data_IF_891322539364
#
_entry.id   IF_891322539364
#
_cell.length_a   1.000
_cell.length_b   1.000
_cell.length_c   1.000
_cell.angle_alpha   90.00
_cell.angle_beta   90.00
_cell.angle_gamma   90.00
#
_symmetry.space_group_name_H-M   'P 1'
#
loop_
_entity.id
_entity.type
_entity.pdbx_description
1 polymer ?
#
# COMPACT_ATOMS: atom_id res chain seq x y z
N UNK A 1 3.19 8.05 15.34
CA UNK A 1 2.12 8.75 14.23
C UNK A 1 2.70 10.14 13.99
N UNK A 2 2.59 10.56 12.77
CA UNK A 2 2.95 12.22 12.75
C UNK A 2 1.97 12.78 11.31
N UNK A 3 0.96 13.41 11.79
CA UNK A 3 0.37 14.01 11.26
C UNK A 3 1.06 15.18 10.15
N UNK A 4 0.65 14.84 9.18
CA UNK A 4 1.30 16.48 8.31
C UNK A 4 0.93 17.70 8.10
N UNK A 5 -0.61 17.91 9.04
CA UNK A 5 -0.56 19.10 9.19
C UNK A 5 -2.18 19.32 10.47
N UNK A 6 -2.27 19.96 10.70
CA UNK A 6 -3.10 19.79 11.99
C UNK A 6 -4.31 19.84 11.34
N UNK A 7 -4.83 19.60 10.12
CA UNK A 7 -6.06 19.56 9.42
C UNK A 7 -6.27 17.56 9.28
N UNK A 8 -5.06 16.92 9.65
CA UNK A 8 -4.92 15.56 9.77
C UNK A 8 -5.50 15.04 11.27
N UNK A 9 -6.54 14.58 11.10
CA UNK A 9 -6.89 13.87 12.33
C UNK A 9 -6.34 12.88 12.07
N UNK A 10 -4.91 12.82 13.05
CA UNK A 10 -3.99 11.41 13.52
C UNK A 10 -4.88 10.97 14.88
N UNK A 11 -5.85 11.59 15.60
CA UNK A 11 -6.21 11.35 17.24
C UNK A 11 -7.63 10.14 16.27
N UNK A 12 -8.14 10.64 15.28
CA UNK A 12 -8.99 9.87 15.22
C UNK A 12 -8.77 8.25 14.28
N UNK A 13 -7.42 8.68 13.84
CA UNK A 13 -7.11 7.58 13.23
C UNK A 13 -5.97 6.71 13.55
N UNK A 14 -5.78 7.06 14.87
CA UNK A 14 -4.84 6.28 15.89
C UNK A 14 -5.55 5.38 16.61
N UNK A 15 -7.24 6.45 16.66
CA UNK A 15 -8.06 5.30 17.74
C UNK A 15 -8.25 3.96 16.69
N UNK A 16 -8.93 4.20 15.37
CA UNK A 16 -8.96 3.59 14.49
C UNK A 16 -8.35 2.35 14.72
N UNK A 17 -6.58 2.74 14.31
CA UNK A 17 -6.15 1.46 14.29
C UNK A 17 -5.76 1.07 15.77
N UNK A 18 -5.58 1.65 16.76
CA UNK A 18 -5.75 0.71 17.82
C UNK A 18 -6.87 0.06 17.83
N UNK A 19 -8.07 -0.06 17.86
CA UNK A 19 -9.37 -0.65 17.76
C UNK A 19 -8.52 -2.09 16.88
N UNK A 20 -8.21 -1.93 15.56
CA UNK A 20 -7.63 -3.05 14.86
C UNK A 20 -6.69 -4.12 15.73
N UNK A 21 -5.70 -2.99 15.94
CA UNK A 21 -4.69 -4.05 17.16
C UNK A 21 -5.36 -4.54 18.18
N UNK A 22 -6.56 -4.23 18.73
CA UNK A 22 -6.41 -4.72 19.67
C UNK A 22 -7.02 -6.65 19.54
N UNK A 23 -7.17 -7.07 18.54
CA UNK A 23 -7.55 -8.26 18.24
C UNK A 23 -6.18 -9.01 17.92
N UNK A 24 -5.25 -8.28 17.89
CA UNK A 24 -3.71 -9.19 17.66
C UNK A 24 -3.23 -8.82 19.46
N UNK A 25 -3.26 -8.09 20.43
CA UNK A 25 -2.65 -7.63 21.53
C UNK A 25 -3.23 -6.64 22.50
N UNK A 26 -2.76 -6.62 23.68
CA UNK A 26 -2.66 -5.44 24.49
C UNK A 26 -2.52 -4.18 24.14
N UNK A 27 -3.36 -2.76 23.45
CA UNK A 27 -2.49 -1.64 22.83
C UNK A 27 -3.17 -0.66 24.06
N UNK A 28 -1.90 0.34 23.90
CA UNK A 28 -2.00 1.48 24.62
C UNK A 28 -2.42 2.77 23.71
N UNK A 29 -3.12 3.64 23.76
CA UNK A 29 -3.13 5.10 23.04
C UNK A 29 -2.48 6.04 23.75
N UNK A 30 -1.20 6.65 23.83
CA UNK A 30 -0.73 8.29 24.15
C UNK A 30 -0.44 9.23 23.32
N UNK A 31 -1.41 10.13 23.66
CA UNK A 31 -1.40 11.79 22.91
C UNK A 31 -0.75 12.66 23.94
N UNK A 32 -0.54 14.10 23.48
CA UNK A 32 0.33 15.33 24.09
C UNK A 32 -0.18 15.31 25.64
N UNK A 33 -2.01 15.27 25.96
CA UNK A 33 -2.54 16.01 26.61
C UNK A 33 -2.40 14.80 27.92
N UNK A 34 -2.57 14.09 27.45
CA UNK A 34 -2.16 12.24 28.02
C UNK A 34 -0.80 11.81 28.36
N UNK A 35 0.30 12.77 28.18
CA UNK A 35 1.70 11.98 28.07
C UNK A 35 2.48 13.25 28.75
N UNK A 36 2.64 14.28 28.22
CA UNK A 36 3.69 15.10 28.87
C UNK A 36 4.02 15.35 30.11
N UNK A 37 2.87 15.18 31.00
CA UNK A 37 2.78 15.49 32.54
C UNK A 37 4.34 13.94 33.11
N UNK A 38 4.16 13.10 32.47
CA UNK A 38 4.38 11.52 32.64
C UNK A 38 6.02 11.46 32.63
N UNK A 39 6.75 10.61 33.70
CA UNK A 39 7.93 10.24 33.98
C UNK A 39 8.45 9.04 33.03
N UNK A 40 9.94 8.55 32.65
CA UNK A 40 10.33 8.17 31.90
C UNK A 40 9.77 6.38 32.12
N UNK A 41 9.66 6.60 33.85
CA UNK A 41 9.36 5.05 34.03
C UNK A 41 7.89 4.59 33.84
N UNK A 42 6.75 5.78 33.91
CA UNK A 42 5.70 5.52 33.43
C UNK A 42 5.39 5.01 32.15
N UNK A 43 6.20 5.42 30.97
CA UNK A 43 6.41 5.34 29.81
C UNK A 43 7.13 3.34 29.69
N UNK A 44 7.87 3.63 30.41
CA UNK A 44 8.44 1.92 30.29
C UNK A 44 7.22 0.78 30.83
N UNK A 45 6.75 1.74 31.90
CA UNK A 45 5.31 0.59 32.20
C UNK A 45 4.50 0.50 31.27
N UNK A 46 3.97 1.17 30.77
CA UNK A 46 3.06 1.23 29.43
C UNK A 46 3.52 0.04 28.19
N UNK A 47 4.93 0.41 28.11
CA UNK A 47 5.42 -0.37 27.22
C UNK A 47 5.21 -2.25 27.67
N UNK A 48 5.95 -1.84 28.83
CA UNK A 48 6.30 -3.65 29.05
C UNK A 48 4.68 -4.01 29.54
N UNK A 49 3.88 -2.82 29.20
CA UNK A 49 2.18 -3.96 29.42
C UNK A 49 1.19 -4.11 28.30
N UNK A 50 2.28 -3.67 27.18
CA UNK A 50 1.55 -3.59 26.17
C UNK A 50 2.23 -3.97 25.27
N UNK A 51 1.43 -4.56 24.34
CA UNK A 51 1.95 -5.20 23.12
C UNK A 51 1.92 -4.29 22.28
N UNK A 52 0.88 -3.21 21.81
CA UNK A 52 1.37 -2.00 20.79
C UNK A 52 1.01 -1.16 21.99
N UNK A 53 2.06 0.14 21.47
CA UNK A 53 1.93 1.54 22.00
C UNK A 53 1.65 2.26 20.54
N UNK A 54 0.78 3.01 20.31
CA UNK A 54 0.49 4.18 19.39
C UNK A 54 0.94 5.60 20.34
N UNK A 55 1.97 6.23 19.53
CA UNK A 55 1.98 7.62 19.84
C UNK A 55 1.62 8.11 18.97
N UNK A 56 0.51 9.50 19.25
CA UNK A 56 0.23 10.32 18.42
C UNK A 56 0.64 11.65 18.59
N UNK A 57 2.06 12.00 17.84
CA UNK A 57 2.23 13.62 17.84
C UNK A 57 1.53 14.94 16.79
N UNK A 58 1.84 15.57 17.59
CA UNK A 58 1.67 17.26 17.06
C UNK A 58 2.21 17.04 15.62
N UNK A 59 1.89 18.32 14.41
CA UNK A 59 2.16 18.11 13.41
C UNK A 59 3.72 19.26 13.16
N UNK A 60 4.13 19.43 14.46
CA UNK A 60 5.01 20.56 14.43
C UNK A 60 6.27 20.13 15.15
N UNK A 61 7.26 20.67 15.42
CA UNK A 61 8.66 19.70 16.13
C UNK A 61 8.58 20.51 17.51
N UNK A 62 7.75 19.58 18.48
CA UNK A 62 7.65 19.73 20.02
C UNK A 62 8.78 18.90 20.65
N UNK A 63 9.20 19.37 21.72
CA UNK A 63 9.18 18.23 22.64
C UNK A 63 8.82 17.02 23.31
N UNK A 64 7.19 16.87 22.58
CA UNK A 64 6.55 15.83 22.60
C UNK A 64 6.95 15.01 21.78
N UNK A 65 6.83 16.03 20.11
CA UNK A 65 7.28 14.77 18.94
C UNK A 65 8.47 14.33 18.74
N UNK A 66 9.55 14.90 19.42
CA UNK A 66 10.83 14.10 19.63
C UNK A 66 10.83 13.17 20.71
N UNK A 67 9.81 13.21 21.56
CA UNK A 67 9.96 11.82 22.46
C UNK A 67 9.15 10.81 21.99
N UNK A 68 8.32 11.17 21.28
CA UNK A 68 7.41 10.21 20.40
C UNK A 68 8.55 9.21 19.39
N UNK A 69 9.35 10.24 18.88
CA UNK A 69 9.86 9.67 17.73
C UNK A 69 11.34 8.76 18.34
N UNK A 70 11.87 9.30 18.96
CA UNK A 70 12.75 8.14 20.04
C UNK A 70 12.29 7.08 20.33
N UNK A 71 10.78 7.12 21.15
CA UNK A 71 10.24 5.76 21.11
C UNK A 71 10.20 4.98 20.29
N UNK A 72 9.57 5.31 19.56
CA UNK A 72 8.92 4.65 18.64
C UNK A 72 10.37 3.65 17.49
N UNK A 73 9.34 2.09 17.80
CA UNK A 73 9.97 1.65 16.62
C UNK A 73 9.45 1.37 14.88
N UNK A 74 8.44 2.16 14.84
CA UNK A 74 7.93 1.96 13.62
C UNK A 74 7.45 3.61 13.48
N UNK A 75 7.51 4.81 12.45
CA UNK A 75 6.28 5.91 12.32
C UNK A 75 5.85 5.83 11.16
N UNK A 76 4.39 5.74 10.98
CA UNK A 76 3.44 6.30 10.57
C UNK A 76 3.10 7.62 10.02
N UNK A 77 3.49 8.61 8.97
CA UNK A 77 3.25 9.44 8.66
C UNK A 77 2.05 9.66 7.79
N UNK A 78 1.08 10.50 8.21
CA UNK A 78 -0.32 10.62 7.97
C UNK A 78 -0.41 12.02 7.30
N UNK A 79 -1.06 11.46 5.86
CA UNK A 79 -1.37 12.80 5.13
C UNK A 79 -2.82 12.37 4.69
N UNK A 80 -3.78 13.30 4.15
CA UNK A 80 -4.79 13.98 3.35
C UNK A 80 -4.50 13.00 1.61
N UNK A 81 -4.56 12.22 1.20
CA UNK A 81 -4.57 12.06 -0.08
C UNK A 81 -4.22 13.33 -1.17
N UNK A 82 -5.10 13.71 -1.11
CA UNK A 82 -5.26 14.87 -1.92
C UNK A 82 -4.84 16.23 -1.44
N UNK A 83 -4.17 16.36 -0.02
CA UNK A 83 -3.59 17.20 0.04
C UNK A 83 -2.25 17.93 -0.72
N UNK A 84 -1.96 18.97 -0.55
CA UNK A 84 -0.98 19.58 -1.44
C UNK A 84 0.82 18.83 -0.54
N UNK A 85 1.34 18.01 -1.28
CA UNK A 85 2.04 17.46 -0.61
C UNK A 85 3.30 17.99 0.06
N UNK A 86 3.86 18.07 1.22
CA UNK A 86 4.59 19.03 1.83
C UNK A 86 5.75 18.10 2.87
N UNK A 87 7.02 18.45 3.29
CA UNK A 87 7.29 17.40 4.07
C UNK A 87 7.37 17.36 5.52
N UNK A 88 7.88 16.33 6.23
CA UNK A 88 7.21 16.35 7.67
C UNK A 88 8.78 16.73 8.01
N UNK A 89 9.97 17.07 7.11
CA UNK A 89 11.19 17.65 7.51
C UNK A 89 11.31 18.42 8.94
N UNK A 90 10.66 19.00 9.61
CA UNK A 90 10.49 20.15 10.60
C UNK A 90 10.47 19.02 11.84
N UNK A 91 9.27 17.91 11.64
CA UNK A 91 8.86 17.05 13.08
C UNK A 91 10.20 15.91 12.82
N UNK A 92 10.40 15.23 11.78
CA UNK A 92 11.24 13.72 11.88
C UNK A 92 12.47 14.55 11.61
N UNK A 93 12.88 15.71 11.40
CA UNK A 93 14.65 16.25 11.43
C UNK A 93 15.54 15.07 10.91
N UNK A 94 16.23 15.25 11.44
CA UNK A 94 17.80 13.70 11.28
C UNK A 94 16.93 12.13 11.53
N UNK A 95 16.10 12.45 12.20
CA UNK A 95 15.42 10.90 12.35
C UNK A 95 15.38 10.04 11.11
N UNK A 96 15.29 10.70 9.89
CA UNK A 96 14.98 10.41 8.73
C UNK A 96 16.37 9.02 8.57
N UNK A 97 17.59 10.02 8.89
CA UNK A 97 19.06 8.50 8.56
C UNK A 97 19.31 7.76 9.89
N UNK A 98 18.29 7.56 10.50
CA UNK A 98 17.89 6.04 11.71
C UNK A 98 17.53 5.36 11.09
N UNK A 99 18.16 4.11 10.91
CA UNK A 99 16.99 3.17 10.37
C UNK A 99 15.73 2.47 10.68
N UNK A 100 14.79 3.76 11.50
CA UNK A 100 13.36 3.98 11.70
C UNK A 100 12.80 3.30 10.08
N UNK A 101 11.63 2.17 10.82
CA UNK A 101 10.50 1.65 9.52
C UNK A 101 9.70 2.88 9.75
N UNK A 102 9.76 3.43 8.27
CA UNK A 102 8.49 4.59 7.93
C UNK A 102 7.74 3.69 7.21
N UNK A 103 6.36 4.45 7.36
CA UNK A 103 5.49 4.06 6.45
C UNK A 103 4.52 4.85 5.94
N UNK A 104 4.07 5.65 5.27
CA UNK A 104 3.38 6.63 4.56
C UNK A 104 1.70 6.45 4.77
N UNK A 105 0.88 6.50 5.38
CA UNK A 105 -0.45 6.56 5.17
C UNK A 105 -1.27 7.53 4.44
N UNK A 106 -1.85 7.38 3.90
CA UNK A 106 -2.95 8.41 2.59
C UNK A 106 -4.77 8.01 3.19
N UNK A 107 -5.10 9.26 3.88
CA UNK A 107 -6.09 9.17 4.56
C UNK A 107 -6.59 9.37 3.15
N UNK A 108 -7.95 9.08 2.67
CA UNK A 108 -8.75 8.76 1.32
C UNK A 108 -10.80 8.90 2.13
N UNK A 109 -11.26 10.09 2.01
CA UNK A 109 -12.70 10.34 2.67
C UNK A 109 -13.39 9.74 1.72
N UNK A 110 -13.46 9.71 0.52
CA UNK A 110 -13.99 9.87 -0.84
C UNK A 110 -13.11 8.99 -1.67
N UNK A 111 -12.90 7.41 -1.11
CA UNK A 111 -12.14 6.51 -2.36
C UNK A 111 -10.94 7.00 -2.39
N UNK A 112 -9.96 6.70 -3.85
CA UNK A 112 -8.85 7.13 -4.52
C UNK A 112 -8.89 7.42 -5.39
N UNK A 113 -8.09 8.71 -5.03
CA UNK A 113 -8.25 10.02 -6.15
C UNK A 113 -6.99 9.21 -7.01
N UNK A 114 -6.85 9.35 -8.32
CA UNK A 114 -6.21 9.50 -9.50
C UNK A 114 -5.16 10.09 -9.27
N UNK A 115 -3.62 9.67 -9.36
CA UNK A 115 -2.22 11.02 -9.24
C UNK A 115 -2.11 11.32 -7.63
N UNK A 116 -3.00 10.96 -6.69
CA UNK A 116 -2.68 11.40 -5.68
C UNK A 116 -1.37 11.40 -4.66
N UNK A 117 -1.08 9.74 -4.95
CA UNK A 117 0.03 9.81 -4.28
C UNK A 117 1.63 10.12 -4.83
N UNK A 118 1.63 10.02 -5.89
CA UNK A 118 2.79 10.20 -6.46
C UNK A 118 3.87 11.18 -6.16
N UNK A 119 3.08 12.79 -5.81
CA UNK A 119 3.62 13.91 -5.17
C UNK A 119 3.98 13.85 -3.71
N UNK A 120 3.59 12.86 -3.09
CA UNK A 120 4.19 11.94 -1.91
C UNK A 120 5.15 11.50 -1.97
N UNK A 121 5.05 10.37 -2.94
CA UNK A 121 6.20 9.55 -3.02
C UNK A 121 7.47 10.70 -4.22
N UNK A 122 7.10 11.96 -4.29
CA UNK A 122 8.49 12.68 -4.90
C UNK A 122 9.43 13.21 -4.28
N UNK A 123 8.27 13.43 -2.64
CA UNK A 123 9.01 13.82 -1.42
C UNK A 123 9.73 12.69 -0.59
N UNK A 124 9.17 11.75 -0.47
CA UNK A 124 9.68 10.21 -0.29
C UNK A 124 10.03 9.08 -1.39
N UNK A 125 10.96 9.13 -1.88
CA UNK A 125 10.55 7.70 -3.13
C UNK A 125 10.89 6.33 -2.34
N UNK A 126 10.09 5.22 -2.77
CA UNK A 126 9.94 3.85 -2.52
C UNK A 126 9.27 4.16 -0.82
N UNK A 127 8.85 4.69 -0.09
CA UNK A 127 9.04 4.34 1.20
C UNK A 127 7.21 3.83 1.06
N UNK A 128 7.21 2.99 2.13
CA UNK A 128 6.08 1.71 1.65
C UNK A 128 4.73 2.89 2.06
N UNK A 129 3.77 2.84 1.16
CA UNK A 129 2.59 3.25 1.17
C UNK A 129 1.35 2.86 1.33
N UNK A 130 0.22 3.39 2.23
CA UNK A 130 -0.88 2.67 2.68
C UNK A 130 -2.24 3.83 2.28
N UNK A 131 -3.20 3.71 1.26
CA UNK A 131 -4.44 4.15 1.01
C UNK A 131 -5.03 3.45 2.50
N UNK A 132 -5.92 4.20 3.10
CA UNK A 132 -7.19 4.25 4.21
C UNK A 132 -7.96 5.18 3.99
N UNK A 133 -9.32 4.60 3.27
CA UNK A 133 -10.76 5.12 2.89
C UNK A 133 -11.61 4.62 3.89
N UNK A 134 -11.37 2.99 4.82
CA UNK A 134 -11.93 2.70 5.70
C UNK A 134 -11.82 1.86 7.00
N UNK A 135 -12.95 1.15 7.51
CA UNK A 135 -11.84 0.31 8.65
C UNK A 135 -11.49 -1.45 8.08
N UNK A 136 -11.69 -1.37 6.95
CA UNK A 136 -11.00 -2.61 6.15
C UNK A 136 -10.16 -2.61 6.10
N UNK A 137 -9.81 -0.74 5.15
CA UNK A 137 -8.26 -0.88 5.14
C UNK A 137 -7.46 -0.47 6.06
N UNK A 138 -7.77 0.27 7.45
CA UNK A 138 -7.40 0.28 8.83
C UNK A 138 -6.85 -1.22 9.13
N UNK A 139 -7.65 -2.34 9.26
CA UNK A 139 -7.32 -3.44 9.80
C UNK A 139 -6.46 -4.13 9.06
N UNK A 140 -6.05 -3.78 7.24
CA UNK A 140 -5.13 -4.20 6.78
C UNK A 140 -4.02 -3.38 7.15
N UNK A 141 -3.77 -2.65 7.17
CA UNK A 141 -2.85 -1.75 7.72
C UNK A 141 -2.37 -2.66 9.66
N UNK A 142 -3.17 -2.49 10.13
CA UNK A 142 -2.90 -3.22 11.14
C UNK A 142 -2.44 -4.71 11.41
N UNK A 143 -3.01 -5.52 9.80
CA UNK A 143 -2.15 -6.45 9.55
C UNK A 143 -0.62 -6.86 9.62
N UNK A 144 -0.53 -5.92 8.48
CA UNK A 144 0.87 -5.20 7.92
C UNK A 144 1.63 -5.05 9.10
N UNK A 145 1.39 -4.07 9.96
CA UNK A 145 2.56 -3.54 10.73
C UNK A 145 2.73 -4.54 11.83
N UNK A 146 1.45 -5.38 12.26
CA UNK A 146 2.04 -6.43 13.53
C UNK A 146 2.55 -7.94 12.61
N UNK A 147 2.80 -7.74 11.44
CA UNK A 147 4.05 -8.87 10.88
C UNK A 147 2.85 -10.25 10.40
N UNK A 148 1.28 -9.93 10.55
CA UNK A 148 -0.17 -10.64 10.02
C UNK A 148 0.09 -10.70 8.81
N UNK A 149 -0.08 -9.63 7.48
CA UNK A 149 -0.59 -9.74 6.33
C UNK A 149 0.07 -10.83 5.54
N UNK A 150 -1.05 -11.16 4.88
CA UNK A 150 -1.21 -12.22 3.84
C UNK A 150 -0.56 -11.29 2.38
N UNK A 151 0.07 -12.03 1.87
CA UNK A 151 0.65 -11.76 0.47
C UNK A 151 0.06 -12.73 -0.72
N UNK A 152 -0.33 -12.03 -1.75
CA UNK A 152 -0.98 -12.50 -2.69
C UNK A 152 0.33 -12.91 -3.82
N UNK A 153 0.66 -13.97 -4.18
CA UNK A 153 1.92 -13.82 -5.44
C UNK A 153 1.25 -14.78 -6.63
N UNK A 154 1.08 -13.96 -7.83
CA UNK A 154 0.42 -14.85 -8.84
C UNK A 154 1.19 -15.00 -9.95
N UNK A 155 1.66 -16.13 -10.35
CA UNK A 155 2.63 -16.82 -11.36
C UNK A 155 1.86 -16.49 -13.17
N UNK A 156 2.94 -16.87 -14.10
CA UNK A 156 2.70 -16.20 -15.35
C UNK A 156 2.01 -17.83 -15.32
N UNK A 157 2.04 -17.60 -16.79
CA UNK A 157 1.58 -18.63 -17.61
C UNK A 157 0.30 -18.73 -18.90
N UNK A 158 0.41 -17.31 -19.29
CA UNK A 158 -0.60 -17.66 -20.67
C UNK A 158 -1.82 -17.54 -20.12
N UNK A 159 -3.08 -18.46 -21.10
CA UNK A 159 -4.55 -18.73 -20.81
C UNK A 159 -4.60 -19.37 -19.71
N UNK A 160 -3.41 -20.49 -18.94
CA UNK A 160 -3.62 -20.58 -17.92
C UNK A 160 -3.66 -20.15 -16.57
N UNK A 161 -3.18 -18.68 -17.15
CA UNK A 161 -3.56 -17.68 -15.80
C UNK A 161 -5.04 -17.26 -15.35
N UNK A 162 -5.71 -17.63 -15.96
CA UNK A 162 -7.57 -17.54 -15.80
C UNK A 162 -8.03 -18.22 -14.16
N UNK A 163 -7.32 -19.41 -14.29
CA UNK A 163 -7.26 -20.13 -13.06
C UNK A 163 -7.02 -19.02 -12.04
N UNK A 164 -6.36 -18.24 -11.66
CA UNK A 164 -6.14 -17.29 -10.77
C UNK A 164 -7.41 -16.37 -10.31
N UNK A 165 -8.34 -15.85 -11.01
CA UNK A 165 -9.62 -15.89 -10.73
C UNK A 165 -10.42 -17.09 -9.79
N UNK A 166 -10.58 -17.86 -10.06
CA UNK A 166 -10.83 -19.06 -8.98
C UNK A 166 -10.68 -19.03 -7.99
N UNK A 167 -8.93 -18.61 -7.73
CA UNK A 167 -8.25 -18.80 -6.62
C UNK A 167 -8.84 -17.17 -6.10
N UNK A 168 -8.90 -16.07 -6.45
CA UNK A 168 -9.23 -14.72 -6.06
C UNK A 168 -10.91 -15.47 -5.36
N UNK A 169 -11.59 -15.90 -6.13
CA UNK A 169 -12.89 -16.39 -5.42
C UNK A 169 -13.09 -17.03 -4.69
N UNK A 170 -12.02 -17.93 -4.19
CA UNK A 170 -12.30 -19.01 -3.08
C UNK A 170 -11.37 -18.63 -1.89
N UNK A 171 -10.83 -17.55 -1.70
CA UNK A 171 -9.94 -16.72 -1.22
C UNK A 171 -11.36 -15.65 -0.60
N UNK A 172 -11.56 -15.00 -1.28
CA UNK A 172 -13.38 -14.23 -0.99
C UNK A 172 -14.36 -14.96 0.10
N UNK A 173 -14.87 -16.52 -1.02
CA UNK A 173 -15.55 -17.35 -0.18
C UNK A 173 -15.49 -17.56 1.28
N UNK A 174 -13.92 -17.95 1.45
CA UNK A 174 -13.36 -18.37 2.58
C UNK A 174 -13.03 -16.77 3.73
N UNK A 175 -13.51 -16.07 3.16
CA UNK A 175 -12.98 -15.01 4.26
C UNK A 175 -11.34 -14.21 4.64
N UNK A 176 -10.40 -14.74 3.73
CA UNK A 176 -9.29 -14.71 3.49
C UNK A 176 -8.93 -13.55 3.01
N UNK A 177 -8.67 -12.45 3.98
CA UNK A 177 -8.43 -10.99 3.10
C UNK A 177 -6.37 -11.27 2.15
N UNK A 178 -6.53 -10.31 1.46
CA UNK A 178 -5.70 -10.38 0.46
C UNK A 178 -4.87 -8.97 1.04
N UNK A 179 -3.62 -8.38 1.43
CA UNK A 179 -3.31 -7.31 2.21
C UNK A 179 -2.05 -6.82 1.01
N UNK A 180 -1.31 -7.34 0.35
CA UNK A 180 -0.83 -6.95 -0.36
C UNK A 180 -0.82 -8.45 -1.79
N UNK A 181 -0.75 -8.16 -3.12
CA UNK A 181 -0.80 -8.96 -4.01
C UNK A 181 0.60 -8.10 -5.06
N UNK A 182 0.97 -9.29 -6.10
CA UNK A 182 1.57 -8.75 -7.51
C UNK A 182 1.69 -10.12 -7.95
N UNK A 183 2.56 -9.99 -9.21
CA UNK A 183 2.67 -11.19 -10.21
C UNK A 183 3.44 -10.61 -11.18
N UNK A 184 3.73 -11.73 -12.31
CA UNK A 184 4.51 -11.80 -13.60
C UNK A 184 3.37 -12.14 -14.29
N UNK A 185 3.62 -11.76 -15.44
CA UNK A 185 2.88 -11.55 -16.84
C UNK A 185 1.49 -11.61 -16.46
N UNK A 186 0.63 -12.79 -16.75
CA UNK A 186 -1.18 -12.80 -16.81
C UNK A 186 -1.70 -12.72 -15.57
N UNK A 187 -0.11 -13.23 -14.68
CA UNK A 187 -0.02 -12.87 -12.84
C UNK A 187 -0.47 -11.85 -12.55
N UNK A 188 0.52 -10.69 -13.17
CA UNK A 188 0.50 -9.06 -12.78
C UNK A 188 -0.57 -8.70 -13.36
N UNK A 189 -1.35 -8.79 -14.16
CA UNK A 189 -2.82 -8.39 -15.04
C UNK A 189 -4.04 -8.26 -13.95
N UNK A 190 -4.01 -9.94 -13.38
CA UNK A 190 -4.84 -10.28 -12.43
C UNK A 190 -4.27 -9.38 -11.32
N UNK A 191 -3.22 -9.19 -10.80
CA UNK A 191 -2.96 -9.33 -9.65
C UNK A 191 -3.41 -7.51 -9.43
N UNK A 192 -3.44 -6.74 -10.47
CA UNK A 192 -3.61 -5.57 -11.28
C UNK A 192 -4.58 -5.21 -10.96
N UNK A 193 -6.00 -6.01 -11.45
CA UNK A 193 -7.34 -5.97 -10.67
C UNK A 193 -7.88 -6.21 -9.62
N UNK A 194 -6.95 -7.22 -9.15
CA UNK A 194 -7.18 -7.39 -7.23
C UNK A 194 -7.00 -6.17 -6.66
N UNK A 195 -5.51 -5.24 -7.21
CA UNK A 195 -5.10 -4.28 -6.43
C UNK A 195 -6.05 -3.02 -6.36
N UNK A 196 -6.83 -2.80 -7.87
CA UNK A 196 -7.83 -2.20 -7.91
C UNK A 196 -8.80 -2.06 -7.25
N UNK A 197 -9.21 -3.56 -7.08
CA UNK A 197 -10.12 -3.32 -6.17
C UNK A 197 -11.60 -4.35 -7.03
N UNK A 198 -10.99 -4.81 -7.98
CA UNK A 198 -12.10 -5.27 -8.75
C UNK A 198 -13.03 -6.56 -8.39
N UNK A 199 -13.73 -6.66 -8.05
CA UNK A 199 -14.59 -7.78 -7.86
C UNK A 199 -14.66 -9.14 -8.72
N UNK A 200 -15.03 -9.96 -8.41
CA UNK A 200 -14.79 -11.14 -9.67
C UNK A 200 -15.62 -10.98 -10.48
N UNK A 201 -16.76 -10.61 -10.69
CA UNK A 201 -17.63 -10.27 -12.09
C UNK A 201 -16.79 -9.10 -12.97
N UNK A 202 -16.48 -7.97 -12.27
CA UNK A 202 -15.51 -7.29 -12.83
C UNK A 202 -14.60 -7.97 -13.42
N UNK A 203 -13.66 -8.61 -12.82
CA UNK A 203 -12.34 -9.31 -13.21
C UNK A 203 -12.66 -10.30 -14.38
N UNK A 204 -13.56 -10.85 -14.46
CA UNK A 204 -14.70 -11.86 -15.27
C UNK A 204 -14.69 -10.94 -16.44
N UNK A 205 -15.27 -10.18 -16.16
CA UNK A 205 -15.71 -9.67 -17.58
C UNK A 205 -14.46 -8.28 -18.29
N UNK A 206 -13.86 -7.96 -17.44
CA UNK A 206 -12.40 -6.86 -18.13
C UNK A 206 -11.71 -8.15 -18.60
N UNK A 207 -11.36 -9.36 -18.17
CA UNK A 207 -10.70 -10.36 -18.84
C UNK A 207 -11.07 -11.14 -20.16
N UNK A 208 -12.28 -11.46 -19.79
CA UNK A 208 -12.97 -12.01 -21.16
C UNK A 208 -13.16 -10.89 -22.50
N UNK A 209 -13.27 -9.59 -22.23
CA UNK A 209 -12.81 -8.52 -22.93
C UNK A 209 -11.76 -8.08 -23.81
N UNK A 210 -10.69 -8.15 -23.04
CA UNK A 210 -9.17 -8.05 -23.20
C UNK A 210 -8.46 -9.51 -24.20
N UNK A 211 -9.15 -10.46 -23.63
CA UNK A 211 -7.74 -11.63 -23.91
C UNK A 211 -8.51 -12.93 -24.67
N UNK A 212 -10.12 -12.76 -24.55
CA UNK A 212 -11.19 -13.70 -25.00
C UNK A 212 -12.01 -13.64 -26.38
N UNK A 213 -12.10 -12.42 -26.09
CA UNK A 213 -13.20 -11.88 -27.27
C UNK A 213 -12.42 -10.95 -28.19
N UNK A 214 -11.38 -10.72 -27.98
CA UNK A 214 -10.29 -10.37 -28.97
C UNK A 214 -8.92 -11.39 -28.76
N UNK A 215 -8.31 -11.56 -29.97
CA UNK A 215 -7.06 -12.25 -29.78
C UNK A 215 -5.45 -11.76 -29.43
N UNK A 216 -5.24 -11.55 -28.13
CA UNK A 216 -3.94 -10.22 -27.71
C UNK A 216 -2.91 -10.76 -28.63
N UNK A 217 -2.87 -12.42 -28.91
CA UNK A 217 -0.85 -12.70 -28.98
C UNK A 217 -0.59 -12.69 -30.66
N UNK A 218 -2.29 -12.36 -31.35
CA UNK A 218 -1.64 -12.29 -33.09
C UNK A 218 -0.84 -11.22 -33.43
N UNK A 219 -0.24 -10.45 -32.64
CA UNK A 219 0.82 -9.42 -32.72
C UNK A 219 1.94 -10.33 -33.36
N UNK A 220 2.26 -11.14 -34.33
CA UNK A 220 3.29 -11.54 -34.40
C UNK A 220 4.58 -10.35 -35.22
N UNK A 221 5.90 -10.57 -34.36
CA UNK A 221 7.17 -10.05 -34.75
C UNK A 221 8.06 -11.40 -35.55
N UNK A 222 8.88 -10.51 -36.66
CA UNK A 222 9.69 -11.61 -36.96
C UNK A 222 10.80 -11.87 -35.92
N UNK A 223 11.45 -13.11 -35.98
CA UNK A 223 11.98 -13.71 -34.57
C UNK A 223 13.86 -13.16 -35.08
N UNK A 224 14.28 -12.00 -34.44
CA UNK A 224 15.66 -11.74 -33.75
C UNK A 224 15.67 -11.70 -32.75
N UNK A 225 14.48 -11.31 -32.06
CA UNK A 225 14.39 -10.75 -30.26
C UNK A 225 13.62 -11.05 -29.32
N UNK A 226 12.23 -10.87 -30.21
CA UNK A 226 11.05 -11.13 -29.10
C UNK A 226 9.86 -12.08 -30.46
N UNK A 227 8.81 -12.75 -29.84
CA UNK A 227 8.48 -13.50 -30.48
C UNK A 227 6.73 -12.87 -30.82
N UNK A 228 6.55 -11.80 -29.92
CA UNK A 228 5.43 -10.90 -29.59
C UNK A 228 5.85 -10.02 -29.09
N UNK A 229 5.49 -7.99 -30.29
CA UNK A 229 5.60 -6.80 -29.75
C UNK A 229 5.11 -6.38 -28.56
N UNK A 230 4.14 -6.87 -27.94
CA UNK A 230 3.32 -6.46 -26.75
C UNK A 230 2.61 -5.01 -26.70
N UNK A 231 2.59 -4.91 -28.30
CA UNK A 231 2.03 -3.12 -28.20
C UNK A 231 0.67 -3.41 -28.50
N UNK A 232 0.12 -5.00 -28.98
CA UNK A 232 -1.77 -5.65 -28.65
C UNK A 232 -2.13 -5.55 -27.24
N UNK A 233 -1.32 -5.42 -25.89
CA UNK A 233 -2.25 -6.11 -24.75
C UNK A 233 -1.88 -4.51 -24.27
N UNK A 234 -0.90 -3.86 -24.54
CA UNK A 234 -1.11 -2.49 -23.79
C UNK A 234 -1.89 -1.90 -24.36
N UNK A 235 -2.55 -2.17 -25.51
CA UNK A 235 -3.63 -1.64 -26.73
C UNK A 235 -4.79 -1.64 -25.68
N UNK A 236 -4.81 -3.19 -25.18
CA UNK A 236 -6.25 -4.09 -24.55
C UNK A 236 -6.05 -3.38 -22.92
N UNK A 237 -5.38 -3.41 -22.23
CA UNK A 237 -5.06 -3.18 -21.25
C UNK A 237 -5.12 -1.30 -20.80
N UNK A 238 -4.63 -0.80 -21.42
CA UNK A 238 -5.00 0.93 -21.54
C UNK A 238 -6.43 1.18 -21.52
N UNK A 239 -7.61 1.02 -21.86
CA UNK A 239 -8.98 0.67 -21.66
C UNK A 239 -9.47 0.44 -20.47
N UNK A 240 -8.66 -0.36 -19.83
CA UNK A 240 -9.12 -1.30 -18.58
C UNK A 240 -8.73 -0.55 -17.36
N UNK A 241 -7.49 -0.24 -17.48
CA UNK A 241 -6.75 -0.10 -16.59
C UNK A 241 -6.78 1.81 -16.21
N UNK A 242 -7.05 2.60 -17.18
CA UNK A 242 -7.03 3.81 -18.05
C UNK A 242 -5.73 4.67 -17.31
N UNK A 243 -5.96 5.86 -16.50
CA UNK A 243 -4.87 6.46 -16.20
C UNK A 243 -4.68 5.61 -14.83
N UNK A 244 -4.70 5.05 -14.01
CA UNK A 244 -4.61 4.18 -13.25
C UNK A 244 -3.21 4.09 -13.06
N UNK A 245 -2.60 4.57 -11.77
CA UNK A 245 -1.17 4.90 -11.13
C UNK A 245 -0.88 3.75 -10.39
N UNK A 246 0.24 2.64 -10.77
CA UNK A 246 0.23 1.25 -9.19
C UNK A 246 0.52 1.94 -8.20
N UNK A 247 0.52 3.51 -7.92
CA UNK A 247 0.66 3.85 -6.62
C UNK A 247 -0.54 4.49 -5.95
N UNK A 248 -1.03 4.51 -6.87
CA UNK A 248 -2.72 4.57 -6.49
C UNK A 248 -3.54 3.55 -6.45
N UNK A 249 -2.99 2.32 -6.55
CA UNK A 249 -3.74 1.19 -5.74
C UNK A 249 -4.26 0.88 -4.61
N UNK A 250 -5.65 0.61 -4.23
CA UNK A 250 -5.90 -0.03 -3.44
C UNK A 250 -5.31 -0.46 -2.03
N UNK A 251 -4.71 -1.69 -2.61
CA UNK A 251 -3.85 -3.09 -2.34
C UNK A 251 -2.16 -2.36 -2.87
N UNK A 252 -1.07 -2.38 -1.77
CA UNK A 252 0.15 -2.47 -2.41
C UNK A 252 0.35 -3.64 -3.80
N UNK A 253 1.09 -3.54 -4.70
CA UNK A 253 0.90 -4.06 -5.79
C UNK A 253 2.42 -4.03 -6.22
N UNK A 254 3.06 -5.01 -6.96
CA UNK A 254 4.43 -4.95 -7.69
C UNK A 254 3.47 -6.32 -8.41
N UNK A 255 4.94 -5.91 -10.17
CA UNK A 255 4.76 -6.90 -11.06
C UNK A 255 6.55 -6.98 -11.30
N UNK A 256 6.93 -8.17 -12.17
CA UNK A 256 8.05 -7.80 -12.22
C UNK A 256 8.28 -8.32 -13.72
N UNK A 257 9.53 -8.14 -14.98
CA UNK A 257 9.77 -8.01 -15.22
C UNK A 257 11.20 -8.44 -16.33
N UNK A 258 11.66 -9.09 -16.76
CA UNK A 258 13.41 -9.72 -17.37
C UNK A 258 13.71 -8.35 -18.19
N UNK A 259 14.62 -7.78 -17.64
CA UNK A 259 15.27 -6.72 -18.37
C UNK A 259 16.50 -7.93 -19.36
N UNK A 260 16.53 -8.08 -20.33
CA UNK A 260 17.15 -8.22 -21.58
C UNK A 260 18.71 -7.91 -21.81
N UNK A 261 18.61 -6.66 -21.51
CA UNK A 261 19.61 -5.58 -21.73
C UNK A 261 20.97 -6.25 -20.36
N UNK A 262 20.49 -6.19 -18.97
CA UNK A 262 21.07 -6.60 -17.90
C UNK A 262 21.50 -7.92 -17.53
N UNK A 263 20.28 -8.81 -17.64
CA UNK A 263 20.15 -10.16 -17.16
C UNK A 263 19.68 -10.09 -16.07
N UNK A 264 19.01 -9.00 -15.23
CA UNK A 264 18.38 -8.68 -14.11
C UNK A 264 16.81 -8.99 -14.00
N UNK A 265 16.34 -9.31 -13.35
CA UNK A 265 14.87 -9.05 -12.94
C UNK A 265 14.42 -7.25 -12.55
N UNK A 266 13.24 -6.96 -13.11
CA UNK A 266 12.92 -5.42 -12.75
C UNK A 266 11.66 -5.69 -11.79
N UNK A 267 11.57 -4.78 -10.87
CA UNK A 267 10.41 -5.27 -9.86
C UNK A 267 9.95 -3.84 -10.20
N UNK A 268 8.73 -3.71 -10.69
CA UNK A 268 7.56 -2.41 -10.95
C UNK A 268 6.88 -1.84 -9.81
N UNK A 269 6.56 -0.81 -8.60
CA UNK A 269 6.02 -0.74 -7.68
C UNK A 269 5.25 0.67 -7.73
N UNK A 270 5.31 1.82 -9.29
CA UNK A 270 5.28 2.59 -9.71
C UNK A 270 4.92 2.93 -10.77
N UNK A 271 4.24 3.89 -11.21
CA UNK A 271 4.01 4.12 -12.87
C UNK A 271 2.62 3.85 -12.98
N UNK A 272 2.54 3.76 -14.86
CA UNK A 272 1.51 3.35 -14.98
C UNK A 272 1.11 1.81 -14.77
N UNK A 273 -0.34 1.42 -14.77
CA UNK A 273 -0.42 0.11 -14.50
C UNK A 273 -0.48 -1.10 -15.67
N UNK A 274 -0.68 -0.47 -16.99
CA UNK A 274 -0.69 -1.47 -17.82
C UNK A 274 0.54 -1.35 -18.73
#
# INVERSE_FOLDING_TARGET
MVPQSPEVDGVAFATQLVSCLQRFGRTALIQQVSGTEHTSQWFHGIERSHDFVVYVTDSQATAWSRLCLRQSDSILLLAHAVAKPQPWQAVIGNHASQQYRMELVLLNSNGIVPHAARGWLDLMPDIPHHHIGNMADCSRLARLLTGRGLGLTLSGGGARGFAHIGVMRALQEAAIPIDTVGGTSIGAIIAGGIAAGWDYQEMVFHMKRSFVATNPLDDYTFPFIALVAGRKVSRLLRPEFADVLIEDLRLPYFCVSSNLTTGHSAVHRQGELW
#
